data_IF_594679292639
#
_entry.id   IF_594679292639
#
_cell.length_a   1.000
_cell.length_b   1.000
_cell.length_c   1.000
_cell.angle_alpha   90.00
_cell.angle_beta   90.00
_cell.angle_gamma   90.00
#
_symmetry.space_group_name_H-M   'P 1'
#
loop_
_entity.id
_entity.type
_entity.pdbx_description
1 polymer ?
#
# COMPACT_ATOMS: atom_id res chain seq x y z
N UNK A 1 25.08 46.90 59.14
CA UNK A 1 26.38 46.65 59.91
C UNK A 1 27.14 47.46 59.69
N UNK A 2 28.45 47.92 59.73
CA UNK A 2 29.27 49.20 59.63
C UNK A 2 30.03 48.57 59.04
N UNK A 3 30.34 49.21 57.23
CA UNK A 3 30.83 49.16 56.74
C UNK A 3 31.99 49.69 56.40
N UNK A 4 33.18 48.96 57.18
CA UNK A 4 34.16 49.90 57.54
C UNK A 4 35.09 48.97 56.61
N UNK A 5 35.70 50.04 55.78
CA UNK A 5 36.67 50.27 54.53
C UNK A 5 38.19 50.04 55.00
N UNK A 6 38.85 49.59 53.82
CA UNK A 6 40.20 49.49 54.29
C UNK A 6 41.12 50.87 54.01
N UNK A 7 39.87 51.75 53.68
CA UNK A 7 40.25 53.50 53.80
C UNK A 7 39.61 54.10 55.38
N UNK A 8 38.83 53.61 55.85
CA UNK A 8 38.44 54.12 56.79
C UNK A 8 39.52 53.42 58.60
N UNK A 9 40.05 52.16 58.15
CA UNK A 9 40.52 51.95 59.20
C UNK A 9 41.96 52.41 58.73
N UNK A 10 42.63 52.98 57.52
CA UNK A 10 44.14 53.74 57.68
C UNK A 10 43.78 55.34 57.87
N UNK A 11 42.09 55.72 57.94
CA UNK A 11 42.02 56.96 58.32
C UNK A 11 41.86 56.55 59.93
N UNK A 12 41.77 55.96 60.51
CA UNK A 12 41.56 55.72 61.96
C UNK A 12 42.81 56.05 62.64
N UNK A 13 43.88 55.29 62.15
CA UNK A 13 45.38 55.08 62.38
C UNK A 13 45.99 56.60 62.96
N UNK A 14 45.94 56.60 64.17
CA UNK A 14 46.89 57.85 65.02
C UNK A 14 45.54 59.06 65.12
N UNK A 15 44.38 57.95 64.61
CA UNK A 15 43.07 59.07 65.55
C UNK A 15 42.78 58.88 66.88
N UNK A 16 43.17 57.55 67.50
CA UNK A 16 43.07 57.23 68.83
C UNK A 16 43.42 58.21 69.95
N UNK A 17 42.75 58.07 71.04
CA UNK A 17 42.86 59.23 72.37
C UNK A 17 43.78 58.36 72.96
N UNK A 18 45.08 58.91 73.76
CA UNK A 18 46.42 58.23 74.43
C UNK A 18 45.49 58.15 76.15
N UNK A 19 45.32 57.10 76.79
CA UNK A 19 45.22 57.31 78.31
C UNK A 19 46.43 56.44 78.79
N UNK A 20 46.35 56.89 80.37
CA UNK A 20 47.61 56.70 81.13
C UNK A 20 48.10 55.24 81.63
N UNK A 21 46.95 53.95 80.69
CA UNK A 21 47.27 52.64 80.47
C UNK A 21 46.57 51.95 79.46
N UNK A 22 47.00 52.72 78.59
CA UNK A 22 46.57 51.97 76.79
C UNK A 22 47.39 51.15 76.16
N UNK A 23 47.28 50.71 75.00
CA UNK A 23 47.86 49.76 74.21
C UNK A 23 49.09 51.19 73.59
N UNK A 24 50.00 50.52 73.07
CA UNK A 24 51.00 51.34 72.49
C UNK A 24 51.06 51.81 71.09
N UNK A 25 51.00 53.41 70.82
CA UNK A 25 50.43 53.61 69.60
C UNK A 25 51.11 52.79 68.70
N UNK A 26 52.34 52.84 68.35
CA UNK A 26 53.20 52.43 67.34
C UNK A 26 52.91 50.84 66.69
N UNK A 27 52.61 49.94 67.95
CA UNK A 27 51.91 48.90 67.62
C UNK A 27 50.56 48.71 67.12
N UNK A 28 49.62 49.64 67.60
CA UNK A 28 48.70 49.51 67.05
C UNK A 28 48.65 49.72 65.59
N UNK A 29 49.31 51.10 65.29
CA UNK A 29 49.16 51.61 63.78
C UNK A 29 50.20 50.67 63.23
N UNK A 30 50.92 49.84 63.49
CA UNK A 30 51.43 48.73 62.68
C UNK A 30 50.22 47.40 62.39
N UNK A 31 49.60 47.19 63.24
CA UNK A 31 48.36 46.28 63.39
C UNK A 31 47.45 46.74 62.26
N UNK A 32 47.16 48.05 62.46
CA UNK A 32 45.81 48.62 61.47
C UNK A 32 46.25 48.95 60.11
N UNK A 33 47.54 49.11 59.60
CA UNK A 33 48.04 48.89 58.25
C UNK A 33 47.80 47.06 57.64
N UNK A 34 48.65 46.59 58.59
CA UNK A 34 48.29 45.11 58.01
C UNK A 34 46.46 44.18 57.97
N UNK A 35 45.89 45.05 59.36
CA UNK A 35 44.35 45.17 58.66
C UNK A 35 43.79 45.63 57.70
N UNK A 36 44.22 47.32 57.38
CA UNK A 36 43.46 47.84 56.09
C UNK A 36 43.93 47.06 54.93
N UNK A 37 45.84 46.32 55.23
CA UNK A 37 45.49 45.55 53.68
C UNK A 37 45.06 44.21 53.35
N UNK A 38 45.12 43.69 54.42
CA UNK A 38 44.20 42.42 54.40
C UNK A 38 42.64 42.50 54.24
N UNK A 39 41.85 43.60 54.46
CA UNK A 39 40.57 43.85 54.11
C UNK A 39 40.63 44.19 52.91
N UNK A 40 41.88 45.21 52.43
CA UNK A 40 41.82 45.51 50.67
C UNK A 40 41.79 44.27 50.46
N UNK A 41 42.75 42.83 50.50
CA UNK A 41 42.21 41.98 50.11
C UNK A 41 41.77 41.28 49.70
N UNK A 42 40.68 41.17 50.59
CA UNK A 42 39.45 40.34 50.62
C UNK A 42 38.41 41.41 49.96
N UNK A 43 38.90 42.42 50.23
CA UNK A 43 37.22 43.28 49.30
C UNK A 43 37.63 42.85 47.91
N UNK A 44 39.05 42.91 47.45
CA UNK A 44 39.13 42.44 45.93
C UNK A 44 38.55 40.84 45.34
N UNK A 45 39.21 40.28 47.01
CA UNK A 45 38.59 38.94 45.88
C UNK A 45 37.05 38.56 46.23
N UNK A 46 36.31 39.49 46.93
CA UNK A 46 35.04 39.49 47.32
C UNK A 46 34.39 40.08 46.00
N UNK A 47 34.77 40.90 45.53
CA UNK A 47 34.34 41.42 43.91
C UNK A 47 34.29 40.86 43.01
N UNK A 48 36.19 40.22 42.91
CA UNK A 48 36.44 39.02 41.70
C UNK A 48 34.99 37.73 41.77
N UNK A 49 34.99 37.03 43.04
CA UNK A 49 33.93 36.18 43.60
C UNK A 49 32.58 36.52 42.86
N UNK A 50 32.31 37.69 43.13
CA UNK A 50 30.88 38.27 42.73
C UNK A 50 30.91 38.28 41.46
N UNK A 51 31.59 38.79 40.69
CA UNK A 51 32.13 39.20 39.11
C UNK A 51 31.74 37.48 38.35
N UNK A 52 32.40 36.39 39.33
CA UNK A 52 32.95 34.86 38.89
C UNK A 52 31.32 34.34 38.85
N UNK A 53 30.65 35.05 40.16
CA UNK A 53 29.15 33.85 40.79
C UNK A 53 28.40 34.63 39.06
N UNK A 54 28.14 35.87 38.73
CA UNK A 54 27.22 36.59 38.16
C UNK A 54 27.39 36.21 36.79
N UNK A 55 29.09 36.12 36.32
CA UNK A 55 29.09 35.54 34.97
C UNK A 55 28.59 33.72 35.01
N UNK A 56 28.50 33.12 36.05
CA UNK A 56 28.07 31.55 35.99
C UNK A 56 26.46 31.86 36.32
N UNK A 57 26.12 32.75 36.56
CA UNK A 57 24.73 32.34 36.95
C UNK A 57 23.99 32.94 35.15
N UNK A 58 24.66 33.74 34.72
CA UNK A 58 23.92 34.13 33.41
C UNK A 58 24.29 32.90 31.92
N UNK A 59 25.61 32.04 32.32
CA UNK A 59 26.29 31.21 31.95
C UNK A 59 24.65 29.97 31.77
N UNK A 60 24.69 29.46 33.22
CA UNK A 60 23.47 29.03 33.56
C UNK A 60 22.34 29.00 33.04
N UNK A 61 21.68 30.35 33.72
CA UNK A 61 20.61 30.47 32.63
C UNK A 61 20.06 30.38 31.30
N UNK A 62 21.34 30.77 30.58
CA UNK A 62 21.65 30.51 28.90
C UNK A 62 21.51 28.84 28.68
N UNK A 63 21.95 27.94 29.63
CA UNK A 63 21.85 26.73 29.27
C UNK A 63 20.83 25.85 29.40
N UNK A 64 20.01 26.34 30.70
CA UNK A 64 18.89 26.32 31.33
C UNK A 64 17.74 26.31 29.42
N UNK A 65 18.03 27.83 29.26
CA UNK A 65 17.15 28.14 28.12
C UNK A 65 17.28 27.39 26.71
N UNK A 66 18.32 26.46 26.74
CA UNK A 66 19.23 25.74 25.37
C UNK A 66 18.35 24.60 25.64
N UNK A 67 18.57 24.03 27.34
CA UNK A 67 17.92 22.73 27.65
C UNK A 67 16.64 23.16 27.42
N UNK A 68 15.52 23.64 27.56
CA UNK A 68 13.99 23.83 27.36
C UNK A 68 13.55 23.83 26.12
N UNK A 69 14.67 24.45 25.32
CA UNK A 69 14.27 24.53 23.85
C UNK A 69 14.97 23.46 23.00
N UNK A 70 15.67 22.36 23.48
CA UNK A 70 15.97 21.22 23.16
C UNK A 70 14.44 20.36 23.29
N UNK A 71 14.64 20.30 24.32
CA UNK A 71 12.94 19.61 25.12
C UNK A 71 11.75 19.62 24.37
N UNK A 72 11.06 20.99 24.26
CA UNK A 72 10.44 21.38 23.39
C UNK A 72 10.94 20.72 21.92
N UNK A 73 11.70 20.64 21.07
CA UNK A 73 11.94 20.84 20.13
C UNK A 73 12.16 18.96 19.58
N UNK A 74 12.55 17.90 20.82
CA UNK A 74 12.31 16.74 20.73
C UNK A 74 11.20 16.20 20.95
N UNK A 75 9.74 17.40 21.90
CA UNK A 75 8.63 16.67 22.08
C UNK A 75 7.86 16.68 20.40
N UNK A 76 8.24 17.73 19.98
CA UNK A 76 7.51 18.27 18.75
C UNK A 76 8.06 17.27 17.46
N UNK A 77 8.79 16.66 17.69
CA UNK A 77 9.65 16.10 16.59
C UNK A 77 9.12 14.40 16.96
N UNK A 78 9.03 14.05 17.90
CA UNK A 78 7.80 13.28 18.46
C UNK A 78 6.73 12.96 17.90
N UNK A 79 5.69 14.23 18.58
CA UNK A 79 4.55 14.58 18.01
C UNK A 79 4.20 14.43 16.07
N UNK A 80 5.33 15.14 15.21
CA UNK A 80 5.45 15.07 14.20
C UNK A 80 5.47 13.42 14.00
N UNK A 81 6.92 12.61 14.24
CA UNK A 81 6.57 11.28 14.02
C UNK A 81 5.19 10.45 14.24
N UNK A 82 4.96 10.58 15.34
CA UNK A 82 3.52 9.95 15.57
C UNK A 82 1.95 10.52 14.64
N UNK A 83 2.04 11.34 14.54
CA UNK A 83 1.46 12.54 13.01
C UNK A 83 1.59 11.56 11.93
N UNK A 84 3.01 11.70 11.29
CA UNK A 84 3.13 11.33 10.18
C UNK A 84 3.05 9.16 10.11
N UNK A 85 3.30 8.94 11.27
CA UNK A 85 2.52 7.65 11.63
C UNK A 85 1.48 7.16 11.21
N UNK A 86 0.33 7.80 11.91
CA UNK A 86 -0.84 7.84 11.43
C UNK A 86 -0.95 8.26 10.03
N UNK A 87 -1.00 9.38 9.73
CA UNK A 87 -0.92 9.57 8.08
C UNK A 87 -0.72 8.01 7.14
N UNK A 88 0.53 7.74 7.55
CA UNK A 88 1.08 6.84 6.03
C UNK A 88 0.04 5.55 6.50
N UNK A 89 -0.07 5.40 7.77
CA UNK A 89 -1.12 3.90 8.29
C UNK A 89 -2.52 4.14 7.78
N UNK A 90 -2.92 5.33 7.55
CA UNK A 90 -4.65 6.01 6.87
C UNK A 90 -4.16 5.84 5.21
N UNK A 91 -3.25 6.25 4.94
CA UNK A 91 -2.59 6.29 3.20
C UNK A 91 -2.89 4.60 2.98
N UNK A 92 -2.10 3.81 3.61
CA UNK A 92 -1.63 2.55 2.96
C UNK A 92 -3.16 1.73 2.98
N UNK A 93 -3.58 1.68 4.35
CA UNK A 93 -5.27 1.09 4.45
C UNK A 93 -5.80 1.71 3.12
N UNK A 94 -5.91 3.15 2.67
CA UNK A 94 -6.97 3.84 1.45
C UNK A 94 -6.50 3.11 0.25
N UNK A 95 -5.42 3.13 0.31
CA UNK A 95 -4.78 2.18 -0.97
C UNK A 95 -5.03 0.86 -1.08
N UNK A 96 -4.90 -0.06 0.06
CA UNK A 96 -5.47 -1.34 0.43
C UNK A 96 -6.99 -1.57 -0.29
N UNK A 97 -7.36 -0.88 0.18
CA UNK A 97 -8.84 -0.96 0.16
C UNK A 97 -9.54 -0.52 -1.30
N UNK A 98 -8.53 0.71 -2.51
CA UNK A 98 -8.71 1.06 -3.76
C UNK A 98 -7.81 -0.40 -4.29
N UNK A 99 -7.07 -0.96 -3.92
CA UNK A 99 -6.43 -2.30 -4.71
C UNK A 99 -7.52 -3.33 -4.47
N UNK A 100 -7.90 -3.42 -3.50
CA UNK A 100 -8.96 -4.81 -3.69
C UNK A 100 -10.39 -4.46 -4.45
N UNK A 101 -10.83 -2.91 -4.19
CA UNK A 101 -12.12 -2.79 -4.75
C UNK A 101 -11.99 -2.90 -6.58
N UNK A 102 -10.67 -2.10 -6.78
CA UNK A 102 -10.33 -2.52 -8.37
C UNK A 102 -9.74 -4.00 -8.66
N UNK A 103 -9.26 -5.04 -7.95
CA UNK A 103 -9.02 -6.00 -8.27
C UNK A 103 -10.82 -6.83 -8.38
N UNK A 104 -10.90 -6.82 -7.43
CA UNK A 104 -12.70 -7.49 -7.26
C UNK A 104 -13.43 -7.17 -8.35
N UNK A 105 -13.56 -5.79 -8.71
CA UNK A 105 -13.88 -5.17 -10.21
C UNK A 105 -13.64 -6.29 -11.71
N UNK A 106 -12.31 -5.58 -11.53
CA UNK A 106 -11.26 -6.35 -12.79
C UNK A 106 -11.66 -8.53 -12.68
N UNK A 107 -12.21 -8.64 -11.42
CA UNK A 107 -12.35 -10.31 -11.42
C UNK A 107 -13.65 -10.44 -12.14
N UNK A 108 -14.45 -9.52 -11.53
CA UNK A 108 -16.21 -9.75 -12.15
C UNK A 108 -16.08 -9.62 -13.52
N UNK A 109 -15.45 -8.53 -13.97
CA UNK A 109 -15.36 -8.37 -15.10
C UNK A 109 -15.14 -9.47 -16.28
N UNK A 110 -13.63 -9.87 -15.77
CA UNK A 110 -13.25 -11.13 -16.26
C UNK A 110 -14.32 -12.32 -16.29
N UNK A 111 -15.04 -12.23 -15.08
CA UNK A 111 -15.70 -13.64 -15.48
C UNK A 111 -17.24 -13.64 -16.12
N UNK A 112 -17.43 -12.41 -16.07
CA UNK A 112 -18.76 -11.78 -16.79
C UNK A 112 -18.74 -12.40 -18.41
N UNK A 113 -17.37 -11.74 -19.11
CA UNK A 113 -16.36 -11.87 -20.65
C UNK A 113 -16.19 -13.29 -20.59
N UNK A 114 -15.59 -14.15 -20.04
CA UNK A 114 -15.92 -15.65 -19.68
C UNK A 114 -17.08 -16.53 -20.08
N UNK A 115 -17.78 -15.83 -18.95
CA UNK A 115 -19.55 -16.54 -19.49
C UNK A 115 -20.15 -16.06 -20.73
N UNK A 116 -19.65 -14.87 -21.07
CA UNK A 116 -20.27 -14.86 -22.23
C UNK A 116 -19.88 -15.46 -23.71
N UNK A 117 -18.40 -15.79 -23.14
CA UNK A 117 -17.34 -16.34 -24.58
C UNK A 117 -18.04 -18.00 -24.53
N UNK A 118 -18.03 -18.37 -23.55
CA UNK A 118 -18.44 -20.21 -23.01
C UNK A 118 -19.87 -20.07 -23.61
N UNK A 119 -20.93 -19.22 -23.48
CA UNK A 119 -21.65 -19.17 -24.04
C UNK A 119 -22.17 -19.26 -25.83
N UNK A 120 -21.25 -18.21 -26.02
CA UNK A 120 -20.93 -18.06 -27.81
C UNK A 120 -20.67 -18.90 -28.04
N UNK A 121 -19.54 -19.74 -27.63
CA UNK A 121 -19.49 -20.98 -28.11
C UNK A 121 -20.05 -22.49 -28.32
N UNK A 122 -20.82 -22.11 -26.64
CA UNK A 122 -21.82 -23.21 -26.84
C UNK A 122 -22.95 -23.09 -27.74
N UNK A 123 -23.29 -21.46 -28.56
CA UNK A 123 -24.38 -21.63 -29.18
C UNK A 123 -23.67 -21.87 -30.76
N UNK A 124 -22.50 -21.45 -31.02
CA UNK A 124 -22.05 -21.75 -32.08
C UNK A 124 -21.99 -23.18 -32.55
N UNK A 125 -21.34 -24.16 -31.67
CA UNK A 125 -21.32 -25.55 -31.14
C UNK A 125 -23.03 -26.25 -31.77
N UNK A 126 -24.28 -25.56 -31.41
CA UNK A 126 -25.03 -25.69 -31.71
C UNK A 126 -25.41 -25.36 -33.24
N UNK A 127 -25.71 -24.39 -33.48
CA UNK A 127 -25.77 -24.17 -34.65
C UNK A 127 -25.08 -25.00 -36.22
N UNK A 128 -23.50 -25.26 -35.77
CA UNK A 128 -22.94 -26.21 -36.15
C UNK A 128 -23.76 -27.87 -36.25
N UNK A 129 -24.21 -28.20 -35.08
CA UNK A 129 -24.76 -29.55 -35.27
C UNK A 129 -26.56 -29.50 -35.96
N UNK A 130 -27.16 -28.03 -36.03
CA UNK A 130 -28.38 -27.71 -36.64
C UNK A 130 -28.02 -27.87 -37.98
N UNK A 131 -26.78 -27.24 -38.45
CA UNK A 131 -26.21 -27.31 -40.06
C UNK A 131 -25.86 -28.63 -40.45
N UNK A 132 -25.23 -29.55 -39.60
CA UNK A 132 -24.95 -30.75 -40.24
C UNK A 132 -26.02 -31.79 -40.16
N UNK A 133 -27.22 -31.34 -39.45
CA UNK A 133 -28.31 -32.56 -39.56
C UNK A 133 -29.14 -31.93 -40.53
N UNK A 134 -29.32 -30.67 -41.10
CA UNK A 134 -29.96 -29.87 -41.91
C UNK A 134 -29.60 -30.91 -44.04
N UNK A 135 -28.09 -30.95 -43.88
CA UNK A 135 -26.86 -30.79 -44.78
C UNK A 135 -27.17 -32.13 -45.03
N UNK A 136 -27.29 -33.53 -43.71
CA UNK A 136 -27.43 -34.57 -43.85
C UNK A 136 -28.78 -35.32 -44.30
N UNK A 137 -29.95 -34.69 -43.70
CA UNK A 137 -30.71 -34.75 -44.42
C UNK A 137 -31.46 -34.16 -45.66
N UNK A 138 -30.67 -33.26 -45.98
CA UNK A 138 -30.49 -32.93 -47.63
C UNK A 138 -30.49 -33.61 -48.84
N UNK A 139 -28.63 -34.08 -48.38
CA UNK A 139 -28.12 -35.16 -49.04
C UNK A 139 -28.97 -36.64 -49.24
N UNK A 140 -29.60 -37.18 -47.94
CA UNK A 140 -29.98 -38.39 -48.11
C UNK A 140 -31.13 -38.10 -49.25
N UNK A 141 -32.14 -37.37 -48.77
CA UNK A 141 -33.29 -36.91 -49.59
C UNK A 141 -32.94 -36.79 -51.41
N UNK A 142 -31.71 -36.13 -51.69
CA UNK A 142 -30.93 -36.31 -53.09
C UNK A 142 -30.70 -37.60 -52.94
N UNK A 143 -29.77 -38.07 -52.67
CA UNK A 143 -29.92 -39.85 -52.40
C UNK A 143 -30.81 -40.38 -53.15
N UNK A 144 -31.75 -40.37 -52.50
CA UNK A 144 -33.31 -40.95 -52.53
C UNK A 144 -34.02 -40.38 -53.77
N UNK A 145 -33.42 -39.49 -54.13
CA UNK A 145 -34.29 -38.99 -55.11
C UNK A 145 -33.34 -39.68 -56.79
N UNK A 146 -32.13 -39.60 -56.82
CA UNK A 146 -31.29 -40.20 -57.49
C UNK A 146 -31.49 -41.82 -58.09
N UNK A 147 -31.72 -42.44 -56.34
CA UNK A 147 -31.70 -43.90 -56.47
C UNK A 147 -33.40 -44.36 -57.24
N UNK A 148 -34.55 -42.92 -57.12
CA UNK A 148 -35.70 -43.60 -57.65
C UNK A 148 -35.41 -43.33 -59.07
N UNK A 149 -34.94 -42.35 -59.44
CA UNK A 149 -34.45 -42.23 -61.12
C UNK A 149 -33.80 -43.58 -61.38
N UNK A 150 -32.71 -43.79 -60.89
CA UNK A 150 -32.08 -45.47 -61.32
C UNK A 150 -32.92 -46.14 -61.52
N UNK A 151 -34.06 -46.67 -60.49
CA UNK A 151 -34.79 -47.55 -60.68
C UNK A 151 -35.83 -48.04 -61.76
N UNK A 152 -36.44 -45.90 -61.71
CA UNK A 152 -36.99 -46.00 -63.20
C UNK A 152 -36.67 -46.16 -64.41
N UNK A 153 -34.76 -45.75 -64.54
CA UNK A 153 -34.50 -46.59 -65.40
C UNK A 153 -34.33 -47.45 -66.00
N UNK A 154 -33.97 -48.07 -64.78
CA UNK A 154 -33.88 -49.98 -65.17
C UNK A 154 -34.91 -50.22 -65.66
N UNK A 155 -36.64 -49.85 -65.16
CA UNK A 155 -37.24 -50.73 -65.02
C UNK A 155 -37.98 -50.24 -66.85
N UNK A 156 -37.65 -49.57 -67.61
CA UNK A 156 -37.91 -48.53 -68.78
C UNK A 156 -36.74 -49.82 -69.36
N UNK A 157 -35.66 -49.99 -69.11
CA UNK A 157 -34.70 -50.34 -69.53
C UNK A 157 -34.98 -51.98 -70.03
N UNK A 158 -35.99 -53.01 -68.75
CA UNK A 158 -36.44 -54.01 -68.55
C UNK A 158 -37.56 -54.36 -69.62
N UNK A 159 -38.29 -53.12 -69.24
CA UNK A 159 -39.71 -53.14 -70.43
C UNK A 159 -39.24 -53.53 -72.02
N UNK A 160 -38.13 -52.82 -72.22
CA UNK A 160 -38.04 -52.63 -73.53
C UNK A 160 -37.28 -53.77 -74.08
N UNK A 161 -37.23 -54.68 -73.08
CA UNK A 161 -36.49 -56.20 -73.31
C UNK A 161 -37.13 -57.72 -73.26
N UNK A 162 -38.36 -57.07 -73.18
CA UNK A 162 -39.96 -58.20 -73.22
C UNK A 162 -39.73 -58.62 -74.79
N UNK A 163 -39.38 -60.34 -75.34
CA UNK A 163 -39.66 -60.51 -76.27
C UNK A 163 -41.24 -60.71 -76.87
N UNK A 164 -41.00 -59.52 -77.90
CA UNK A 164 -42.52 -59.54 -78.65
C UNK A 164 -43.01 -60.84 -78.19
N UNK A 165 -44.70 -61.24 -78.48
CA UNK A 165 -45.57 -62.19 -78.47
C UNK A 165 -45.35 -62.95 -79.65
N UNK A 166 -45.40 -64.23 -79.80
CA UNK A 166 -45.12 -64.79 -80.94
C UNK A 166 -46.73 -65.06 -81.13
N UNK A 167 -47.26 -64.48 -82.44
CA UNK A 167 -48.73 -64.21 -83.03
C UNK A 167 -49.18 -66.03 -83.31
N UNK A 168 -49.75 -66.52 -82.57
CA UNK A 168 -50.70 -67.41 -82.64
C UNK A 168 -50.49 -68.54 -83.76
N UNK A 169 -50.14 -69.73 -83.77
CA UNK A 169 -50.80 -70.77 -85.01
C UNK A 169 -51.90 -71.42 -83.87
N UNK A 170 -53.33 -71.33 -84.42
CA UNK A 170 -53.98 -71.87 -84.52
C UNK A 170 -54.73 -72.92 -85.11
N UNK A 171 -54.45 -74.29 -84.69
CA UNK A 171 -55.28 -75.44 -85.36
C UNK A 171 -55.66 -76.96 -84.35
N UNK A 172 -56.52 -77.14 -84.32
CA UNK A 172 -57.32 -78.42 -84.09
C UNK A 172 -57.28 -79.21 -82.85
N UNK A 173 -58.06 -79.65 -82.27
CA UNK A 173 -58.98 -80.70 -82.32
C UNK A 173 -58.70 -82.17 -82.44
N UNK A 174 -58.70 -83.00 -81.94
CA UNK A 174 -59.85 -83.88 -81.01
C UNK A 174 -59.83 -85.03 -80.24
N UNK A 175 -60.38 -85.27 -79.52
CA UNK A 175 -60.08 -86.30 -77.95
C UNK A 175 -60.14 -87.59 -78.12
N UNK A 176 -59.75 -88.65 -77.39
CA UNK A 176 -60.14 -90.11 -77.02
C UNK A 176 -59.25 -89.92 -75.59
N UNK A 177 -59.57 -90.46 -74.64
CA UNK A 177 -60.83 -91.00 -73.88
C UNK A 177 -59.67 -92.39 -73.42
N UNK A 178 -60.00 -92.91 -71.82
CA UNK A 178 -59.74 -93.97 -70.79
C UNK A 178 -58.31 -93.97 -69.98
N UNK A 179 -58.57 -93.74 -68.65
CA UNK A 179 -59.06 -94.73 -67.65
C UNK A 179 -58.20 -95.90 -67.10
N UNK A 180 -57.84 -95.79 -65.87
CA UNK A 180 -57.70 -96.87 -64.88
C UNK A 180 -55.63 -97.00 -65.22
N UNK A 181 -54.93 -97.35 -64.15
CA UNK A 181 -55.09 -97.97 -62.48
C UNK A 181 -54.20 -97.26 -62.15
#
# INVERSE_FOLDING_TARGET
MIDLTPLDVRKKKGDFRTVMRGYERSTVDEFLDLVADRLEALVRENTTLRDRVAQLTEQLAAYQDRERALNEALVTAQQLREELQRQARREAELALREARAEAERLLAEARRQAAEAAEQTRRLHAQRMRFLRSFRALVERQLEEIEQEEERLRDLLRADAEPMPEMSRSRFESPTSESSS
#
